data_IF_694277742104
#
_entry.id   IF_694277742104
#
_cell.length_a   1.000
_cell.length_b   1.000
_cell.length_c   1.000
_cell.angle_alpha   90.00
_cell.angle_beta   90.00
_cell.angle_gamma   90.00
#
_symmetry.space_group_name_H-M   'P 1'
#
loop_
_entity.id
_entity.type
_entity.pdbx_description
1 polymer ?
#
# COMPACT_ATOMS: atom_id res chain seq x y z
N UNK A 1 -26.78 -23.03 13.53
CA UNK A 1 -26.28 -22.28 13.07
C UNK A 1 -26.65 -20.92 12.29
N UNK A 2 -27.15 -20.45 12.32
CA UNK A 2 -28.14 -19.23 11.42
C UNK A 2 -27.45 -18.38 10.36
N UNK A 3 -26.96 -18.59 9.47
CA UNK A 3 -26.94 -17.48 8.37
C UNK A 3 -27.41 -16.32 8.48
N UNK A 4 -26.90 -15.20 9.61
CA UNK A 4 -27.62 -13.96 9.07
C UNK A 4 -27.62 -13.44 8.02
N UNK A 5 -28.83 -13.37 7.43
CA UNK A 5 -28.85 -12.45 5.73
C UNK A 5 -28.93 -11.66 5.54
N UNK A 6 -27.66 -11.12 5.67
CA UNK A 6 -27.60 -9.36 5.83
C UNK A 6 -28.21 -8.56 4.20
N UNK A 7 -29.53 -8.13 4.85
CA UNK A 7 -29.95 -7.07 3.63
C UNK A 7 -29.10 -6.32 2.71
N UNK A 8 -29.50 -6.29 1.58
CA UNK A 8 -28.77 -5.67 0.77
C UNK A 8 -27.91 -4.25 1.28
N UNK A 9 -28.99 -3.71 1.56
CA UNK A 9 -28.95 -2.18 2.51
C UNK A 9 -28.04 -2.01 3.27
N UNK A 10 -27.20 -3.03 4.41
CA UNK A 10 -27.05 -3.39 5.13
C UNK A 10 -25.83 -4.31 5.17
N UNK A 11 -25.38 -4.66 3.90
CA UNK A 11 -24.20 -5.09 3.25
C UNK A 11 -23.35 -4.23 2.59
N UNK A 12 -24.64 -2.51 2.20
CA UNK A 12 -23.91 -1.52 1.36
C UNK A 12 -23.22 -0.65 2.45
N UNK A 13 -24.21 -0.56 4.02
CA UNK A 13 -23.26 0.09 4.95
C UNK A 13 -22.69 -0.41 5.83
N UNK A 14 -22.26 -1.62 5.89
CA UNK A 14 -21.27 -2.17 6.70
C UNK A 14 -19.82 -2.07 5.86
N UNK A 15 -19.77 -2.14 4.75
CA UNK A 15 -18.96 -1.96 3.10
C UNK A 15 -18.33 -0.25 3.12
N UNK A 16 -18.84 0.80 3.03
CA UNK A 16 -19.07 1.87 3.35
C UNK A 16 -18.10 2.34 4.87
N UNK A 17 -18.30 1.27 6.07
CA UNK A 17 -17.98 1.81 6.92
C UNK A 17 -16.50 0.92 7.12
N UNK A 18 -17.03 0.09 6.42
CA UNK A 18 -14.89 -0.87 6.80
C UNK A 18 -14.27 0.16 5.54
N UNK A 19 -14.44 0.99 4.83
CA UNK A 19 -13.76 2.11 4.10
C UNK A 19 -13.51 3.13 4.89
N UNK A 20 -14.67 3.57 5.19
CA UNK A 20 -14.21 4.85 6.34
C UNK A 20 -13.48 4.50 7.14
N UNK A 21 -13.85 3.81 8.10
CA UNK A 21 -12.28 3.22 9.54
C UNK A 21 -10.97 2.90 8.47
N UNK A 22 -10.84 2.28 7.43
CA UNK A 22 -10.06 2.25 6.69
C UNK A 22 -8.97 3.59 6.67
N UNK A 23 -9.64 4.34 5.91
CA UNK A 23 -9.29 5.85 5.61
C UNK A 23 -8.94 6.50 6.79
N UNK A 24 -10.27 6.04 8.02
CA UNK A 24 -9.44 6.84 9.38
C UNK A 24 -8.24 6.44 9.79
N UNK A 25 -7.97 5.42 10.06
CA UNK A 25 -7.19 4.44 10.43
C UNK A 25 -5.72 4.65 9.70
N UNK A 26 -6.29 5.14 8.42
CA UNK A 26 -4.54 5.40 7.41
C UNK A 26 -4.32 7.06 7.48
N UNK A 27 -5.52 7.41 8.15
CA UNK A 27 -5.21 9.41 8.07
C UNK A 27 -4.51 9.49 9.37
N UNK A 28 -5.07 8.77 10.44
CA UNK A 28 -4.52 8.83 11.83
C UNK A 28 -2.76 7.89 11.82
N UNK A 29 -2.77 6.90 11.15
CA UNK A 29 -1.32 6.43 10.94
C UNK A 29 -0.63 7.23 10.56
N UNK A 30 -1.08 7.75 9.25
CA UNK A 30 -0.52 9.14 8.39
C UNK A 30 0.08 10.24 9.57
N UNK A 31 -0.51 10.54 10.20
CA UNK A 31 -0.84 11.81 11.03
C UNK A 31 0.16 11.61 12.24
N UNK A 32 0.50 10.46 12.98
CA UNK A 32 0.94 9.95 13.93
C UNK A 32 2.42 9.61 13.69
N UNK A 33 2.27 8.66 12.37
CA UNK A 33 3.89 8.11 12.24
C UNK A 33 4.53 8.85 11.15
N UNK A 34 3.40 9.40 9.97
CA UNK A 34 4.06 9.77 8.81
C UNK A 34 4.33 11.08 8.69
N UNK A 35 4.11 11.81 9.91
CA UNK A 35 4.61 13.06 10.00
C UNK A 35 5.93 13.66 10.28
N UNK A 36 6.53 12.74 11.86
CA UNK A 36 7.51 12.37 12.31
C UNK A 36 8.67 12.02 11.29
N UNK A 37 8.11 10.78 10.57
CA UNK A 37 9.26 10.17 9.74
C UNK A 37 9.43 11.37 8.19
N UNK A 38 8.60 11.27 7.83
CA UNK A 38 8.83 12.67 6.92
C UNK A 38 9.72 13.83 6.97
N UNK A 39 9.49 14.41 8.56
CA UNK A 39 10.44 15.54 8.69
C UNK A 39 11.57 15.02 9.14
N UNK A 40 11.79 13.79 9.37
CA UNK A 40 13.36 13.47 9.80
C UNK A 40 13.59 13.17 8.74
N UNK A 41 13.37 12.50 7.35
CA UNK A 41 13.31 11.97 5.98
C UNK A 41 13.78 13.63 5.46
N UNK A 42 12.93 14.47 5.73
CA UNK A 42 13.02 15.97 4.80
C UNK A 42 14.40 16.94 5.80
N UNK A 43 15.09 16.21 6.04
CA UNK A 43 16.63 16.29 6.49
C UNK A 43 17.93 15.09 6.77
N UNK A 44 18.30 15.42 4.95
CA UNK A 44 18.91 14.83 4.71
C UNK A 44 20.67 14.40 5.44
N UNK A 45 21.13 15.21 6.41
CA UNK A 45 21.89 15.12 6.48
C UNK A 45 22.09 14.12 8.12
N UNK A 46 20.78 14.95 8.77
CA UNK A 46 20.19 14.14 10.24
C UNK A 46 20.12 12.84 10.04
N UNK A 47 19.58 12.54 8.62
CA UNK A 47 19.35 10.98 7.97
C UNK A 47 20.50 10.30 8.03
N UNK A 48 21.45 11.11 7.37
CA UNK A 48 22.82 10.54 6.75
C UNK A 48 23.75 9.74 7.99
N UNK A 49 23.89 10.72 9.27
CA UNK A 49 24.47 10.69 10.32
C UNK A 49 23.74 9.33 11.41
N UNK A 50 22.39 9.74 11.26
CA UNK A 50 21.48 8.83 11.96
C UNK A 50 22.11 7.16 11.55
N UNK A 51 22.19 6.91 10.30
CA UNK A 51 22.22 5.76 9.28
C UNK A 51 23.91 5.29 9.87
N UNK A 52 24.76 6.24 9.12
CA UNK A 52 25.82 6.11 9.69
C UNK A 52 26.22 5.17 11.06
N UNK A 53 25.37 6.14 11.94
CA UNK A 53 25.89 5.11 13.51
C UNK A 53 25.28 4.54 13.83
N UNK A 54 24.39 3.02 12.93
CA UNK A 54 23.95 2.26 12.66
C UNK A 54 23.44 1.17 12.46
N UNK A 55 24.61 1.37 10.95
CA UNK A 55 25.05 0.38 10.05
C UNK A 55 24.10 -0.17 9.44
N UNK A 56 23.99 -1.66 9.56
CA UNK A 56 23.23 -1.78 8.83
C UNK A 56 21.66 -2.39 9.47
N UNK A 57 21.37 -2.21 10.98
CA UNK A 57 20.02 -1.33 11.25
C UNK A 57 19.84 -0.22 10.86
N UNK A 58 19.89 0.47 10.65
CA UNK A 58 19.98 1.78 9.23
C UNK A 58 19.29 1.72 8.18
N UNK A 59 20.02 0.35 7.37
CA UNK A 59 19.58 0.19 6.15
C UNK A 59 17.93 -1.03 6.37
N UNK A 60 17.91 -1.56 7.43
CA UNK A 60 17.17 -2.26 7.68
C UNK A 60 16.06 -1.40 8.06
N UNK A 61 15.96 -0.20 9.02
CA UNK A 61 14.99 0.78 9.36
C UNK A 61 14.61 1.33 8.11
N UNK A 62 15.52 1.76 7.24
CA UNK A 62 14.96 2.69 5.87
C UNK A 62 14.22 1.73 5.31
N UNK A 63 14.17 0.80 4.55
CA UNK A 63 13.60 -0.36 4.36
C UNK A 63 12.68 -0.56 4.87
N UNK A 64 12.18 -0.55 6.43
CA UNK A 64 10.61 -0.47 7.32
C UNK A 64 10.53 0.70 6.65
N UNK A 65 10.91 2.10 6.73
CA UNK A 65 10.35 3.49 6.37
C UNK A 65 9.53 3.23 5.32
N UNK A 66 9.69 2.61 3.86
CA UNK A 66 9.88 2.66 2.65
C UNK A 66 8.27 1.25 2.79
N UNK A 67 8.89 0.59 3.23
CA UNK A 67 7.66 -0.38 3.33
C UNK A 67 6.29 0.14 4.04
N UNK A 68 6.32 0.85 5.16
CA UNK A 68 5.36 1.70 5.63
C UNK A 68 4.84 3.10 5.59
N UNK A 69 5.79 3.62 4.31
CA UNK A 69 4.78 4.17 3.35
C UNK A 69 3.87 3.86 2.06
N UNK A 70 4.44 2.19 1.94
CA UNK A 70 3.85 1.72 0.43
C UNK A 70 2.75 1.28 1.11
N UNK A 71 2.47 0.77 2.46
CA UNK A 71 1.62 -0.15 3.03
C UNK A 71 0.44 1.31 3.48
N UNK A 72 0.78 2.11 3.89
CA UNK A 72 0.33 3.41 4.48
C UNK A 72 0.21 4.69 3.28
N UNK A 73 -0.71 4.74 2.04
CA UNK A 73 -0.96 5.47 0.88
C UNK A 73 -0.82 7.02 1.48
N UNK A 74 -0.90 7.49 2.61
CA UNK A 74 -0.37 8.58 3.15
C UNK A 74 -0.14 9.27 3.16
N UNK A 75 1.22 8.52 3.15
CA UNK A 75 2.75 9.09 3.59
C UNK A 75 3.09 8.99 1.92
N UNK A 76 4.21 10.51 2.11
CA UNK A 76 4.56 10.96 0.64
C UNK A 76 6.13 10.37 0.82
N UNK A 77 6.66 9.73 -0.69
CA UNK A 77 7.56 8.15 -0.45
C UNK A 77 8.90 9.65 -0.92
N UNK A 78 8.78 10.77 -1.30
CA UNK A 78 9.82 11.33 -2.41
C UNK A 78 10.80 12.15 -0.81
N UNK A 79 10.54 12.42 0.06
CA UNK A 79 11.44 12.54 1.58
C UNK A 79 12.35 12.01 1.24
N UNK A 80 12.06 10.28 1.85
CA UNK A 80 12.42 9.04 1.86
C UNK A 80 13.16 8.67 0.91
N UNK A 81 12.65 8.73 -0.78
CA UNK A 81 13.62 8.35 -1.56
C UNK A 81 14.99 8.91 -1.68
N UNK A 82 14.63 10.94 -1.85
CA UNK A 82 15.95 11.74 -1.67
C UNK A 82 16.99 11.22 -0.62
N UNK A 83 16.28 11.21 1.04
CA UNK A 83 17.28 10.87 1.56
C UNK A 83 18.12 10.10 1.91
N UNK A 84 17.46 9.01 0.93
CA UNK A 84 18.18 7.30 0.71
C UNK A 84 18.89 7.45 0.30
N UNK A 85 18.69 7.88 -1.01
CA UNK A 85 19.64 8.60 -2.44
C UNK A 85 20.93 9.48 -1.59
N UNK A 86 20.70 10.07 -0.61
CA UNK A 86 21.55 11.13 0.00
C UNK A 86 22.44 10.39 1.06
N UNK A 87 21.83 9.44 1.79
CA UNK A 87 22.74 8.51 3.06
C UNK A 87 23.21 7.35 2.30
N UNK A 88 22.85 6.89 1.49
CA UNK A 88 23.00 5.59 0.92
C UNK A 88 24.14 5.48 -0.42
N UNK A 89 24.22 6.48 -0.83
CA UNK A 89 24.38 6.84 -2.55
C UNK A 89 23.28 6.20 -3.42
N UNK A 90 22.91 6.61 -4.88
CA UNK A 90 22.27 6.33 -5.81
C UNK A 90 22.08 5.04 -5.82
N UNK A 91 22.74 4.12 -5.73
CA UNK A 91 23.14 2.80 -6.29
C UNK A 91 22.63 1.82 -5.27
N UNK A 92 22.69 2.09 -3.79
CA UNK A 92 22.62 1.10 -2.46
C UNK A 92 21.07 1.85 -2.13
N UNK A 93 20.91 2.99 -2.50
CA UNK A 93 19.51 3.79 -1.79
C UNK A 93 18.46 3.29 -3.07
N UNK A 94 18.77 3.00 -4.24
CA UNK A 94 17.64 2.74 -5.10
C UNK A 94 17.23 1.42 -4.91
N UNK A 95 18.53 0.36 -4.59
CA UNK A 95 18.25 -1.00 -4.03
C UNK A 95 17.19 -0.82 -2.71
N UNK A 96 17.33 -0.47 -1.60
CA UNK A 96 17.17 -0.25 -0.58
C UNK A 96 15.67 -0.03 -0.74
N UNK A 97 15.54 0.82 -1.60
CA UNK A 97 14.10 1.21 -1.99
C UNK A 97 13.61 0.64 -2.73
N UNK A 98 13.78 -0.11 -3.52
CA UNK A 98 13.29 -0.86 -4.20
C UNK A 98 13.09 -2.26 -3.70
N UNK A 99 13.87 -2.78 -2.43
CA UNK A 99 13.49 -4.10 -1.67
C UNK A 99 12.04 -3.47 -0.80
N UNK A 100 12.30 -2.41 -0.12
CA UNK A 100 11.07 -1.93 0.53
C UNK A 100 9.86 -2.04 -0.09
N UNK A 101 9.99 -1.32 -1.11
CA UNK A 101 8.70 -1.21 -2.15
C UNK A 101 7.80 -2.32 -2.65
N UNK A 102 9.28 -3.47 -2.62
CA UNK A 102 8.51 -4.86 -3.29
C UNK A 102 7.74 -5.16 -2.51
N UNK A 103 8.70 -5.15 -0.75
CA UNK A 103 7.91 -5.98 0.18
C UNK A 103 6.71 -5.59 0.29
N UNK A 104 6.25 -3.77 0.40
CA UNK A 104 5.01 -3.04 0.89
C UNK A 104 4.39 -3.52 -0.10
N UNK A 105 4.54 -3.65 -1.17
CA UNK A 105 3.34 -4.05 -2.50
C UNK A 105 2.68 -5.38 -2.36
N UNK A 106 3.90 -6.77 -1.93
CA UNK A 106 3.35 -7.54 -1.37
C UNK A 106 2.35 -8.17 -0.42
N UNK A 107 2.99 -7.04 0.49
CA UNK A 107 2.20 -6.80 1.83
C UNK A 107 0.55 -6.58 1.56
N UNK A 108 0.72 -5.31 0.69
CA UNK A 108 -0.20 -4.76 0.45
C UNK A 108 -1.51 -5.91 -0.65
N UNK A 109 -0.65 -6.59 -1.63
CA UNK A 109 -1.24 -6.95 -2.75
C UNK A 109 -1.85 -8.65 -1.71
N UNK A 110 -1.39 -9.01 -1.01
CA UNK A 110 -1.77 -10.01 0.16
C UNK A 110 -3.05 -9.72 1.24
N UNK A 111 -2.81 -8.19 1.63
CA UNK A 111 -3.99 -7.82 2.09
C UNK A 111 -5.01 -7.62 1.54
N UNK A 112 -4.99 -7.10 0.09
CA UNK A 112 -6.11 -7.12 -0.88
C UNK A 112 -6.90 -8.26 -1.36
N UNK A 113 -5.88 -9.07 -1.51
CA UNK A 113 -6.38 -10.72 -1.79
C UNK A 113 -6.72 -11.88 -0.51
N UNK A 114 -6.89 -10.96 0.52
CA UNK A 114 -7.30 -11.99 1.42
C UNK A 114 -8.54 -11.55 2.01
N UNK A 115 -9.03 -9.81 2.16
CA UNK A 115 -10.16 -8.99 2.26
C UNK A 115 -10.23 -8.38 1.41
N UNK A 116 -9.56 -8.27 -0.20
CA UNK A 116 -10.82 -7.86 -1.36
C UNK A 116 -11.94 -8.46 -1.26
N UNK A 117 -11.85 -9.69 -1.94
CA UNK A 117 -13.09 -10.86 -1.96
C UNK A 117 -14.11 -10.57 -1.11
N UNK A 118 -14.24 -10.54 0.06
CA UNK A 118 -15.02 -10.20 0.83
C UNK A 118 -15.90 -8.93 0.64
N UNK A 119 -14.87 -7.29 0.42
CA UNK A 119 -15.57 -5.69 -0.29
C UNK A 119 -15.87 -5.82 -1.51
N UNK A 120 -15.18 -7.16 -2.29
CA UNK A 120 -15.91 -7.13 -3.62
C UNK A 120 -17.44 -7.75 -3.85
N UNK A 121 -17.96 -8.73 -2.83
CA UNK A 121 -18.70 -9.45 -3.06
C UNK A 121 -19.93 -8.32 -2.18
N UNK A 122 -19.61 -7.40 -1.39
CA UNK A 122 -20.39 -6.61 -0.65
C UNK A 122 -21.26 -5.48 -1.28
N UNK A 123 -19.72 -5.19 -2.10
CA UNK A 123 -20.25 -4.22 -3.42
C UNK A 123 -20.95 -4.12 -4.88
N UNK A 124 -20.46 -5.22 -5.29
CA UNK A 124 -20.68 -5.87 -6.87
C UNK A 124 -21.73 -6.77 -6.16
N UNK A 125 -23.27 -7.34 -7.17
CA UNK A 125 -23.65 -7.88 -6.10
C UNK A 125 -23.07 -9.01 -7.68
N UNK A 126 -23.29 -10.45 -7.58
CA UNK A 126 -22.70 -11.09 -8.53
C UNK A 126 -23.57 -11.46 -10.01
N UNK A 127 -24.52 -10.82 -9.37
CA UNK A 127 -25.39 -10.31 -11.10
C UNK A 127 -25.13 -9.69 -11.90
N UNK A 128 -24.09 -8.68 -11.65
CA UNK A 128 -23.33 -7.78 -12.17
C UNK A 128 -21.84 -8.29 -12.82
N UNK A 129 -21.78 -8.81 -11.57
CA UNK A 129 -20.63 -9.57 -12.03
C UNK A 129 -20.03 -10.65 -13.35
N UNK A 130 -21.61 -11.43 -13.60
CA UNK A 130 -21.58 -12.40 -14.41
C UNK A 130 -21.79 -11.34 -16.41
N UNK A 131 -22.15 -10.31 -15.68
CA UNK A 131 -22.26 -9.17 -17.01
C UNK A 131 -20.38 -8.71 -17.38
N UNK A 132 -20.04 -9.16 -16.19
CA UNK A 132 -18.52 -8.38 -16.30
C UNK A 132 -17.53 -9.76 -16.76
N UNK A 133 -18.09 -10.55 -16.22
CA UNK A 133 -17.59 -11.75 -16.93
C UNK A 133 -17.66 -11.96 -18.65
N UNK A 134 -18.13 -11.75 -19.66
CA UNK A 134 -17.84 -11.12 -21.03
C UNK A 134 -17.20 -10.14 -21.07
N UNK A 135 -16.22 -9.39 -20.05
CA UNK A 135 -15.26 -8.81 -20.52
C UNK A 135 -13.62 -9.67 -20.03
N UNK A 136 -13.95 -11.01 -19.45
CA UNK A 136 -12.77 -11.33 -19.44
C UNK A 136 -12.37 -12.34 -20.15
N UNK A 137 -13.24 -13.08 -20.85
CA UNK A 137 -13.18 -13.93 -22.23
C UNK A 137 -12.98 -13.47 -23.44
N UNK A 138 -12.01 -13.01 -23.96
CA UNK A 138 -11.42 -12.58 -25.39
C UNK A 138 -10.03 -12.97 -25.62
N UNK A 139 -9.33 -13.87 -26.16
CA UNK A 139 -8.32 -14.42 -26.13
C UNK A 139 -7.63 -13.37 -27.40
N UNK A 140 -8.46 -12.47 -27.88
CA UNK A 140 -7.96 -11.79 -29.18
C UNK A 140 -7.87 -10.22 -28.48
N UNK A 141 -8.52 -9.82 -27.20
CA UNK A 141 -8.14 -8.56 -26.75
C UNK A 141 -7.29 -8.44 -25.81
N UNK A 142 -6.57 -9.92 -24.92
CA UNK A 142 -5.43 -10.12 -24.31
C UNK A 142 -4.24 -9.66 -25.53
N UNK A 143 -4.01 -10.09 -26.62
CA UNK A 143 -2.76 -9.68 -27.71
C UNK A 143 -3.38 -8.25 -27.37
N UNK A 144 -4.54 -7.84 -27.99
CA UNK A 144 -4.45 -6.37 -28.07
C UNK A 144 -4.01 -5.51 -26.97
N UNK A 145 -4.01 -5.79 -25.77
CA UNK A 145 -3.31 -5.04 -24.56
C UNK A 145 -1.94 -5.17 -23.96
N UNK A 146 -0.82 -6.53 -24.89
CA UNK A 146 0.13 -6.47 -25.08
C UNK A 146 0.84 -5.81 -26.35
N UNK A 147 0.57 -4.71 -26.99
CA UNK A 147 0.84 -4.52 -28.17
C UNK A 147 0.61 -2.94 -27.71
N UNK A 148 -0.05 -2.46 -26.75
CA UNK A 148 -0.17 -0.87 -26.52
C UNK A 148 0.70 -0.77 -25.54
#
# INVERSE_FOLDING_TARGET
MDKHVFTAKQKKLIGWAAIAIFLLLSAVVGWFVGRPLVRFASQPEQFRQWVDGHGLMGCAAYVGMVFLQVVVAVIPGEPLEISGGYAFGAVRGSLLCLLGAFLGSVAVFALVRRFGRELVDIFFPREKLEKLKFLQSSPKRDALFWLV
#
